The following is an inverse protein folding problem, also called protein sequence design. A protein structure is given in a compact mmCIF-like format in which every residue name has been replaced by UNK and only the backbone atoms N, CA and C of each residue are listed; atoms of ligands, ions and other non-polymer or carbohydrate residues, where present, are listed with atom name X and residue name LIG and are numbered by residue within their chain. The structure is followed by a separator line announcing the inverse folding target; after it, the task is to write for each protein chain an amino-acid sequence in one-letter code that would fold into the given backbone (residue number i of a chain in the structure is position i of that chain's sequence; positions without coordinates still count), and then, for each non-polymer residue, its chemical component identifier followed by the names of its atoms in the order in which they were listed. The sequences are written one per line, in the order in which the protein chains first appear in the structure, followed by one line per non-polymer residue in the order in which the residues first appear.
data_IF_557033623918
#
_entry.id   IF_557033623918
#
_cell.length_a   1.000
_cell.length_b   1.000
_cell.length_c   1.000
_cell.angle_alpha   90.00
_cell.angle_beta   90.00
_cell.angle_gamma   90.00
#
_symmetry.space_group_name_H-M   'P 1'
#
loop_
_entity.id
_entity.type
_entity.pdbx_description
1 polymer ?
#
# COMPACT_ATOMS: atom_id res chain seq x y z
N UNK A 1 9.83 -19.23 -10.51
CA UNK A 1 9.12 -17.92 -10.42
C UNK A 1 9.86 -17.07 -8.74
N UNK A 2 10.00 -15.71 -8.65
CA UNK A 2 10.38 -15.00 -6.91
C UNK A 2 9.92 -16.02 -6.59
N UNK A 3 8.62 -16.15 -6.37
CA UNK A 3 7.82 -16.11 -4.88
C UNK A 3 7.75 -17.77 -4.91
N UNK A 4 9.14 -18.81 -5.11
CA UNK A 4 9.17 -20.00 -5.05
C UNK A 4 10.16 -20.15 -4.24
N UNK A 5 11.22 -19.10 -3.58
CA UNK A 5 12.23 -19.23 -2.70
C UNK A 5 11.64 -19.03 -1.34
N UNK A 6 10.53 -19.02 -0.99
CA UNK A 6 10.10 -18.64 0.66
C UNK A 6 10.03 -17.23 0.93
N UNK A 7 10.66 -15.98 0.19
CA UNK A 7 10.83 -15.08 0.48
C UNK A 7 9.81 -14.07 0.37
N UNK A 8 9.44 -13.15 1.16
CA UNK A 8 8.77 -11.62 1.19
C UNK A 8 9.46 -10.84 0.38
N UNK A 9 8.21 -10.22 -0.61
CA UNK A 9 8.64 -9.41 -1.51
C UNK A 9 7.19 -8.12 -1.81
N UNK A 10 7.71 -7.16 -1.86
CA UNK A 10 7.11 -5.72 -1.57
C UNK A 10 7.35 -5.35 -3.20
N UNK A 11 6.49 -4.66 -4.02
CA UNK A 11 6.47 -4.49 -4.86
C UNK A 11 5.14 -2.55 -4.47
N UNK A 12 6.20 -2.02 -5.66
CA UNK A 12 5.65 -0.34 -5.17
C UNK A 12 4.90 -0.21 -6.47
N UNK A 13 3.50 -0.21 -6.64
CA UNK A 13 2.61 0.40 -7.54
C UNK A 13 2.97 2.09 -7.66
N UNK A 14 2.99 2.59 -8.40
CA UNK A 14 3.34 4.12 -8.84
C UNK A 14 2.01 4.63 -9.90
N UNK A 15 1.79 5.64 -9.28
CA UNK A 15 0.48 5.96 -10.05
C UNK A 15 0.33 6.19 -11.74
N UNK A 16 1.86 6.19 -12.32
CA UNK A 16 2.28 5.79 -13.71
C UNK A 16 1.67 4.75 -14.31
N UNK A 17 0.87 4.18 -13.75
CA UNK A 17 -0.09 2.95 -14.05
C UNK A 17 -1.30 3.01 -13.77
N UNK A 18 -1.64 4.21 -14.69
CA UNK A 18 -3.50 4.74 -14.66
C UNK A 18 -4.20 4.29 -14.02
N UNK A 19 -4.27 3.30 -14.44
CA UNK A 19 -5.94 1.93 -14.54
C UNK A 19 -5.84 0.84 -13.42
N UNK A 20 -4.83 0.25 -13.05
CA UNK A 20 -4.48 -0.44 -12.02
C UNK A 20 -4.33 0.24 -10.64
N UNK A 21 -3.56 1.30 -10.77
CA UNK A 21 -4.08 2.32 -9.40
C UNK A 21 -5.12 2.89 -8.97
N UNK A 22 -5.78 3.05 -10.26
CA UNK A 22 -7.53 3.87 -9.38
C UNK A 22 -8.21 2.28 -9.79
N UNK A 23 -8.40 1.14 -9.82
CA UNK A 23 -8.70 0.02 -9.74
C UNK A 23 -8.55 -0.65 -7.92
N UNK A 24 -6.87 -0.56 -7.78
CA UNK A 24 -6.58 -0.72 -6.24
C UNK A 24 -6.91 0.28 -5.60
N UNK A 25 -6.87 1.46 -5.98
CA UNK A 25 -7.97 2.17 -4.84
C UNK A 25 -9.08 2.71 -4.54
N UNK A 26 -10.01 2.28 -5.65
CA UNK A 26 -11.31 2.14 -5.23
C UNK A 26 -11.66 1.06 -4.49
N UNK A 27 -10.90 -0.62 -4.71
CA UNK A 27 -11.42 -1.46 -3.72
C UNK A 27 -10.51 -1.39 -2.60
N UNK A 28 -9.33 -0.82 -2.16
CA UNK A 28 -9.05 -0.76 -1.24
C UNK A 28 -9.82 -0.32 -0.41
N UNK A 29 -9.82 -1.17 1.08
CA UNK A 29 -10.84 -1.05 2.40
C UNK A 29 -9.42 -1.03 3.86
N UNK A 30 -9.36 -0.11 4.29
CA UNK A 30 -8.44 -0.42 5.00
C UNK A 30 -9.18 -0.74 6.49
N UNK A 31 -8.46 -2.23 6.78
CA UNK A 31 -8.35 -2.80 7.98
C UNK A 31 -7.38 -2.15 8.64
N UNK A 32 -6.95 -1.65 9.34
CA UNK A 32 -5.36 -0.76 10.31
C UNK A 32 -4.94 -0.11 9.57
N UNK A 33 -4.75 1.09 10.01
CA UNK A 33 -4.40 2.02 10.65
C UNK A 33 -2.77 2.83 11.15
N UNK A 34 -1.77 2.64 10.86
CA UNK A 34 -0.77 3.31 12.08
C UNK A 34 -0.58 4.80 11.56
N UNK A 35 -0.22 5.31 12.73
CA UNK A 35 -0.25 6.80 11.94
C UNK A 35 1.15 7.02 13.00
N UNK A 36 2.09 7.77 12.34
CA UNK A 36 3.35 8.48 12.70
C UNK A 36 3.88 9.67 12.36
N UNK A 37 4.17 10.27 13.83
CA UNK A 37 4.21 11.90 13.36
C UNK A 37 5.95 12.03 13.87
N UNK A 38 6.56 12.32 12.88
CA UNK A 38 7.96 13.17 12.69
C UNK A 38 8.17 14.35 12.66
N UNK A 39 8.62 15.25 13.86
CA UNK A 39 9.58 16.34 14.22
C UNK A 39 10.57 16.03 13.84
N UNK A 40 11.22 17.21 12.91
CA UNK A 40 12.49 17.40 12.07
C UNK A 40 12.70 18.48 11.37
N UNK A 41 14.10 19.49 11.88
CA UNK A 41 14.23 20.80 10.91
C UNK A 41 13.24 21.73 10.55
N UNK A 42 12.34 21.91 11.84
CA UNK A 42 11.25 22.91 11.84
C UNK A 42 10.30 22.20 11.11
N UNK A 43 9.70 21.25 10.48
CA UNK A 43 9.22 20.30 10.03
C UNK A 43 8.06 19.33 10.97
N UNK A 44 6.67 19.22 10.56
CA UNK A 44 6.12 18.18 11.05
C UNK A 44 5.89 17.59 9.94
N UNK A 45 6.05 16.36 9.77
CA UNK A 45 5.36 15.23 8.86
C UNK A 45 4.34 14.04 9.76
N UNK A 46 3.22 14.34 8.88
CA UNK A 46 2.47 13.17 9.43
C UNK A 46 2.13 12.21 8.38
N UNK A 47 2.46 10.18 8.58
CA UNK A 47 2.35 9.38 7.61
C UNK A 47 0.89 8.46 8.41
N UNK A 48 0.43 8.21 7.41
CA UNK A 48 -0.66 7.03 8.02
C UNK A 48 -0.26 6.09 6.68
N UNK A 49 -0.07 5.01 7.50
CA UNK A 49 0.32 3.73 6.67
C UNK A 49 -0.91 2.66 7.05
N UNK A 50 -1.43 2.32 6.26
CA UNK A 50 -3.25 1.43 5.83
C UNK A 50 -2.89 0.18 5.52
N UNK A 51 -3.29 -1.35 5.67
CA UNK A 51 -3.36 -2.63 5.50
C UNK A 51 -4.30 -2.50 4.93
N UNK A 52 -4.30 -3.59 4.17
CA UNK A 52 -5.82 -4.72 3.38
C UNK A 52 -5.17 -5.86 2.69
N UNK A 53 -6.20 -6.66 3.36
CA UNK A 53 -6.17 -8.13 3.19
C UNK A 53 -6.79 -8.59 2.65
N UNK A 54 -8.26 -8.08 2.66
CA UNK A 54 -9.42 -8.38 1.52
C UNK A 54 -9.35 -8.04 0.65
N UNK A 55 -8.86 -9.13 -0.36
CA UNK A 55 -8.74 -8.48 -1.67
C UNK A 55 -9.75 -8.83 -3.06
N UNK A 56 -10.82 -8.38 -2.13
CA UNK A 56 -12.06 -8.53 -3.27
C UNK A 56 -12.68 -7.70 -4.05
N UNK A 57 -12.44 -7.78 -5.57
CA UNK A 57 -12.36 -6.67 -6.61
C UNK A 57 -11.07 -6.19 -6.63
N UNK A 58 -9.86 -6.76 -6.48
CA UNK A 58 -8.71 -6.32 -6.56
C UNK A 58 -8.27 -7.58 -7.70
N UNK A 59 -7.84 -7.48 -8.56
CA UNK A 59 -7.38 -7.89 -9.92
C UNK A 59 -6.39 -9.16 -9.38
N UNK A 60 -6.36 -10.21 -10.04
CA UNK A 60 -5.77 -11.07 -9.22
C UNK A 60 -4.32 -11.34 -9.77
N UNK A 61 -3.34 -11.24 -8.72
CA UNK A 61 -1.96 -10.99 -9.09
C UNK A 61 -1.28 -12.29 -7.93
N UNK A 62 -0.35 -12.70 -8.62
CA UNK A 62 -0.17 -14.32 -8.42
C UNK A 62 1.17 -13.51 -7.09
N UNK A 63 0.88 -14.85 -5.87
CA UNK A 63 1.06 -14.05 -4.53
C UNK A 63 0.68 -12.73 -3.76
N UNK A 64 -0.14 -12.22 -4.35
CA UNK A 64 -1.07 -11.08 -3.59
C UNK A 64 -1.42 -11.05 -2.40
N UNK A 65 -0.69 -11.24 -1.36
CA UNK A 65 -1.57 -11.36 -0.17
C UNK A 65 -1.60 -9.84 0.90
N UNK A 66 -1.41 -9.16 0.57
CA UNK A 66 -1.77 -7.62 0.95
C UNK A 66 -1.04 -6.49 0.18
N UNK A 67 -2.02 -5.54 0.67
CA UNK A 67 -1.77 -3.90 -0.13
C UNK A 67 -1.52 -3.11 1.00
N UNK A 68 -0.57 -2.64 0.73
CA UNK A 68 -0.23 -0.89 1.86
C UNK A 68 -0.42 -0.03 1.16
N UNK A 69 -1.23 0.91 1.36
CA UNK A 69 -1.32 2.48 1.32
C UNK A 69 -0.24 3.17 2.15
N UNK A 70 0.32 4.38 2.07
CA UNK A 70 1.11 5.04 2.08
C UNK A 70 0.59 6.56 1.96
N UNK A 71 -0.02 7.38 2.73
CA UNK A 71 -0.07 8.58 2.88
C UNK A 71 0.14 9.72 3.41
N UNK A 72 1.26 10.62 2.86
CA UNK A 72 1.72 11.99 4.10
C UNK A 72 0.62 13.06 3.80
N UNK A 73 0.33 13.52 4.95
CA UNK A 73 -0.29 14.93 5.16
C UNK A 73 0.89 15.71 4.90
N UNK A 74 0.81 16.85 4.04
CA UNK A 74 2.05 18.06 3.85
C UNK A 74 1.05 19.26 4.68
#
# INVERSE_FOLDING_TARGET
MITQTGNDYIGALKGNQSGLFKDVKKNFIPESTFQKINKGHGRVEKRHVSICQNLDGIRSWPGLTTLIQVKSDL
#
